data_IF_905107143738
#
_entry.id   IF_905107143738
#
_cell.length_a   1.000
_cell.length_b   1.000
_cell.length_c   1.000
_cell.angle_alpha   90.00
_cell.angle_beta   90.00
_cell.angle_gamma   90.00
#
_symmetry.space_group_name_H-M   'P 1'
#
loop_
_entity.id
_entity.type
_entity.pdbx_description
1 polymer ?
#
# COMPACT_ATOMS: atom_id res chain seq x y z
N UNK A 1 0.74 -11.45 -8.76
CA UNK A 1 -0.28 -11.74 -7.82
C UNK A 1 -1.49 -10.93 -7.82
N UNK A 2 -2.68 -11.64 -6.56
CA UNK A 2 -3.34 -10.86 -6.22
C UNK A 2 -4.11 -10.57 -4.73
N UNK A 3 -4.06 -9.24 -4.36
CA UNK A 3 -4.00 -9.37 -2.78
C UNK A 3 -5.41 -8.39 -2.77
N UNK A 4 -5.99 -8.95 -1.39
CA UNK A 4 -7.07 -8.14 -1.20
C UNK A 4 -6.49 -7.04 -0.28
N UNK A 5 -7.23 -5.68 -0.29
CA UNK A 5 -7.11 -4.56 0.06
C UNK A 5 -8.12 -3.88 0.50
N UNK A 6 -8.69 -3.31 1.44
CA UNK A 6 -9.89 -3.10 1.74
C UNK A 6 -9.66 -1.24 1.28
N UNK A 7 -10.80 -0.62 2.02
CA UNK A 7 -10.65 0.87 0.92
C UNK A 7 -9.79 1.35 1.74
N UNK A 8 -9.39 1.91 3.09
CA UNK A 8 -8.74 2.23 3.96
C UNK A 8 -7.13 2.05 3.20
N UNK A 9 -6.60 1.07 2.90
CA UNK A 9 -5.45 0.97 3.02
C UNK A 9 -5.61 0.79 1.22
N UNK A 10 -6.56 0.94 0.29
CA UNK A 10 -6.20 1.66 -1.01
C UNK A 10 -5.78 2.97 -1.18
N UNK A 11 -6.64 3.85 -0.24
CA UNK A 11 -6.13 5.09 0.31
C UNK A 11 -4.74 5.92 0.84
N UNK A 12 -4.65 4.74 1.71
CA UNK A 12 -3.04 5.04 2.14
C UNK A 12 -2.10 4.85 0.87
N UNK A 13 -2.43 4.07 0.23
CA UNK A 13 -1.34 3.33 -0.53
C UNK A 13 -0.97 4.17 -1.44
N UNK A 14 -2.55 4.81 -2.27
CA UNK A 14 -2.82 5.58 -2.93
C UNK A 14 -1.80 7.00 -2.66
N UNK A 15 -2.17 7.70 -1.43
CA UNK A 15 -1.34 8.71 -0.83
C UNK A 15 0.13 8.48 -0.89
N UNK A 16 0.79 7.35 -0.19
CA UNK A 16 1.86 7.48 -0.20
C UNK A 16 2.74 6.64 -0.85
N UNK A 17 2.50 5.78 -2.33
CA UNK A 17 3.10 5.37 -3.25
C UNK A 17 2.84 6.43 -4.59
N UNK A 18 3.96 7.37 -4.29
CA UNK A 18 3.79 8.04 -5.71
C UNK A 18 4.13 7.78 -6.91
N UNK A 19 5.54 6.55 -6.80
CA UNK A 19 6.01 6.16 -7.80
C UNK A 19 5.06 4.78 -8.49
N UNK A 20 4.24 4.86 -8.35
CA UNK A 20 2.90 4.30 -8.65
C UNK A 20 2.51 4.06 -10.15
N UNK A 21 2.42 3.09 -10.80
CA UNK A 21 2.04 3.14 -12.26
C UNK A 21 1.16 3.32 -12.12
N UNK A 22 0.32 3.71 -13.60
CA UNK A 22 -0.69 4.11 -14.04
C UNK A 22 -1.67 3.35 -14.00
N UNK A 23 -1.54 2.11 -14.42
CA UNK A 23 -2.48 1.29 -13.79
C UNK A 23 -2.73 0.78 -12.39
N UNK A 24 -1.47 0.67 -11.84
CA UNK A 24 -1.49 0.55 -10.54
C UNK A 24 -2.17 1.56 -9.67
N UNK A 25 -2.58 2.98 -9.82
CA UNK A 25 -2.99 4.10 -9.43
C UNK A 25 -4.34 4.05 -9.62
N UNK A 26 -4.77 3.12 -10.70
CA UNK A 26 -6.13 3.10 -11.03
C UNK A 26 -7.21 2.09 -10.45
N UNK A 27 -6.30 1.02 -10.29
CA UNK A 27 -6.25 0.02 -9.37
C UNK A 27 -6.68 0.22 -7.79
N UNK A 28 -6.09 0.95 -7.33
CA UNK A 28 -5.99 1.79 -5.93
C UNK A 28 -7.13 2.67 -5.76
N UNK A 29 -7.29 3.58 -6.84
CA UNK A 29 -8.72 4.37 -6.88
C UNK A 29 -10.26 3.56 -6.94
N UNK A 30 -10.15 2.05 -7.56
CA UNK A 30 -11.16 1.51 -7.78
C UNK A 30 -11.87 1.08 -6.10
N UNK A 31 -12.46 1.45 -5.44
CA UNK A 31 -12.76 1.66 -4.69
C UNK A 31 -14.12 0.28 -4.35
N UNK A 32 -14.48 0.01 -5.52
CA UNK A 32 -15.69 -0.76 -5.62
C UNK A 32 -14.77 -2.37 -5.66
N UNK A 33 -13.67 -2.67 -6.09
CA UNK A 33 -13.20 -3.32 -6.27
C UNK A 33 -11.91 -3.92 -5.09
N UNK A 34 -12.79 -5.02 -4.03
CA UNK A 34 -11.53 -5.02 -3.00
C UNK A 34 -10.30 -5.62 -3.03
N UNK A 35 -9.61 -5.97 -4.52
CA UNK A 35 -8.62 -6.73 -4.65
C UNK A 35 -7.94 -5.59 -5.94
N UNK A 36 -6.24 -5.93 -5.92
CA UNK A 36 -5.83 -5.41 -6.96
C UNK A 36 -4.59 -6.82 -7.24
N UNK A 37 -4.34 -6.45 -8.39
CA UNK A 37 -3.47 -7.08 -9.14
C UNK A 37 -1.69 -6.65 -9.36
N UNK A 38 -1.12 -7.24 -8.61
CA UNK A 38 0.41 -6.95 -8.37
C UNK A 38 1.86 -7.81 -8.61
N UNK A 39 2.78 -6.92 -9.18
CA UNK A 39 3.79 -7.95 -9.13
C UNK A 39 4.53 -8.04 -7.97
N UNK A 40 5.49 -9.33 -7.93
CA UNK A 40 6.06 -9.88 -6.49
C UNK A 40 7.02 -8.74 -6.32
N UNK A 41 7.69 -8.08 -7.72
CA UNK A 41 8.89 -7.06 -6.92
C UNK A 41 8.03 -6.10 -6.88
N UNK A 42 7.34 -5.24 -7.50
CA UNK A 42 6.22 -4.28 -7.06
C UNK A 42 5.64 -4.26 -5.67
N UNK A 43 5.53 -5.25 -5.00
CA UNK A 43 5.10 -5.63 -3.78
C UNK A 43 6.46 -5.50 -2.94
N UNK A 44 7.34 -6.24 -3.42
CA UNK A 44 8.19 -5.55 -2.07
C UNK A 44 8.58 -4.25 -2.57
N UNK A 45 8.79 -3.16 -3.62
CA UNK A 45 8.86 -2.00 -3.46
C UNK A 45 7.67 -1.19 -2.75
N UNK A 46 6.64 -1.40 -2.75
CA UNK A 46 5.51 -1.18 -2.10
C UNK A 46 5.73 -1.25 -0.52
N UNK A 47 6.06 -2.09 -0.29
CA UNK A 47 6.29 -2.17 1.65
C UNK A 47 8.03 -1.53 1.74
N UNK A 48 8.44 -1.49 1.12
CA UNK A 48 9.58 -0.46 1.18
C UNK A 48 9.41 0.49 1.35
N UNK A 49 8.61 1.81 0.40
CA UNK A 49 7.98 2.97 0.27
C UNK A 49 6.82 2.80 1.65
N UNK A 50 6.25 2.31 2.20
CA UNK A 50 5.61 2.29 3.14
C UNK A 50 6.44 2.52 4.83
N UNK A 51 7.36 1.46 4.24
CA UNK A 51 7.93 1.73 5.56
C UNK A 51 8.94 2.99 5.74
N UNK A 52 9.50 3.21 4.70
CA UNK A 52 10.05 5.15 4.84
C UNK A 52 9.30 5.85 5.38
N UNK A 53 8.29 5.98 4.76
CA UNK A 53 6.81 6.67 5.14
C UNK A 53 6.59 6.95 6.46
N UNK A 54 6.43 5.66 6.90
CA UNK A 54 6.11 5.20 8.27
C UNK A 54 6.98 5.35 9.23
N UNK A 55 8.52 6.04 8.81
CA UNK A 55 9.92 6.06 9.38
C UNK A 55 9.59 8.00 9.82
N UNK A 56 9.53 8.44 8.58
CA UNK A 56 9.27 9.78 8.50
C UNK A 56 8.19 10.55 9.19
N UNK A 57 7.13 9.80 9.10
CA UNK A 57 5.61 10.42 9.99
C UNK A 57 5.68 11.08 11.26
N UNK A 58 5.01 12.21 10.98
CA UNK A 58 4.92 13.16 12.26
C UNK A 58 3.98 12.89 12.92
N UNK A 59 2.82 12.07 12.05
CA UNK A 59 1.77 11.35 13.11
C UNK A 59 1.97 10.28 13.81
N UNK A 60 1.71 9.97 15.08
CA UNK A 60 1.87 8.61 15.61
C UNK A 60 1.19 7.48 15.11
N UNK A 61 -0.43 8.39 15.16
CA UNK A 61 -1.74 7.69 14.33
C UNK A 61 -1.31 7.04 13.20
N UNK A 62 -1.25 7.74 12.13
CA UNK A 62 -0.66 7.68 10.69
C UNK A 62 0.57 6.53 10.14
N UNK A 63 1.56 6.36 11.69
CA UNK A 63 2.48 5.89 11.77
C UNK A 63 2.18 4.46 12.13
N UNK A 64 1.39 4.17 12.50
CA UNK A 64 0.82 3.30 13.12
C UNK A 64 -0.27 2.46 12.36
N UNK A 65 -1.16 3.17 11.28
CA UNK A 65 -1.98 2.58 10.55
C UNK A 65 -0.78 2.11 9.46
N UNK A 66 0.10 3.07 8.82
CA UNK A 66 1.11 2.27 7.99
C UNK A 66 1.96 1.13 8.36
N UNK A 67 2.26 0.71 9.46
CA UNK A 67 3.00 0.01 10.31
C UNK A 67 2.21 -1.14 9.92
N UNK A 68 0.93 -1.34 10.18
CA UNK A 68 0.01 -2.14 10.26
C UNK A 68 -0.09 -2.71 9.16
N UNK A 69 -0.28 -1.61 8.10
CA UNK A 69 -0.71 -2.25 6.32
C UNK A 69 1.07 -2.72 6.39
N UNK A 70 2.03 -2.33 6.32
CA UNK A 70 3.11 -2.88 6.20
C UNK A 70 3.64 -4.49 6.49
N UNK A 71 3.06 -4.85 7.70
CA UNK A 71 3.10 -5.90 8.83
C UNK A 71 2.33 -7.28 8.09
N UNK A 72 1.18 -6.24 7.27
CA UNK A 72 -0.06 -7.11 6.77
C UNK A 72 0.61 -7.66 5.16
N UNK A 73 0.79 -6.59 4.51
CA UNK A 73 1.40 -7.12 3.12
C UNK A 73 2.97 -7.55 3.23
N UNK A 74 3.86 -7.78 4.17
CA UNK A 74 4.94 -8.65 4.46
C UNK A 74 4.33 -9.92 4.28
N UNK A 75 3.19 -10.61 4.96
CA UNK A 75 2.67 -11.71 5.03
C UNK A 75 2.20 -12.06 3.70
N UNK A 76 2.30 -11.45 2.87
CA UNK A 76 2.21 -11.86 1.17
C UNK A 76 3.21 -11.86 0.50
N UNK A 77 4.32 -11.58 0.88
CA UNK A 77 5.64 -11.54 0.28
C UNK A 77 5.84 -13.47 0.62
#
# INVERSE_FOLDING_TARGET
MRIELDNREKQLIHEYWYAASKDMQAQLLNMRRKTIDIAYEELQDLVGYLAAECNHCRSKKLAAELDELCDRLECEL
#
